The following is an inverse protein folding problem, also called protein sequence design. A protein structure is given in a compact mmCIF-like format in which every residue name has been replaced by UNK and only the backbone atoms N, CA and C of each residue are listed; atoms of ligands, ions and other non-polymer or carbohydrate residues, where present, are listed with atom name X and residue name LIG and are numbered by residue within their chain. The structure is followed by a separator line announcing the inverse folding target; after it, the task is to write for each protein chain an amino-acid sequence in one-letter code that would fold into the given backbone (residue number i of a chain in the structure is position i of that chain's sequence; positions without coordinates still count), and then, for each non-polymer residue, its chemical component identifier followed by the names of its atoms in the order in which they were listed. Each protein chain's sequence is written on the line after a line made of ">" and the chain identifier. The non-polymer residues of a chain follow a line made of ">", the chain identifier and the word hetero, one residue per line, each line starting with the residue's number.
data_IF_366356443028
#
_entry.id   IF_366356443028
#
_cell.length_a   1.000
_cell.length_b   1.000
_cell.length_c   1.000
_cell.angle_alpha   90.00
_cell.angle_beta   90.00
_cell.angle_gamma   90.00
#
_symmetry.space_group_name_H-M   'P 1'
#
loop_
_entity.id
_entity.type
_entity.pdbx_description
1 polymer ?
#
# COMPACT_ATOMS: atom_id res chain seq x y z
N UNK A 1 21.10 38.78 0.61
CA UNK A 1 19.81 38.75 1.31
C UNK A 1 18.79 38.18 1.06
N UNK A 2 18.03 36.90 1.01
CA UNK A 2 17.07 36.14 0.36
C UNK A 2 15.89 36.84 0.68
N UNK A 3 14.97 37.63 -0.27
CA UNK A 3 13.53 38.05 -0.56
C UNK A 3 12.65 36.98 -0.21
N UNK A 4 11.52 37.01 0.41
CA UNK A 4 10.61 35.85 0.44
C UNK A 4 10.08 35.21 -0.58
N UNK A 5 10.16 36.41 -1.97
CA UNK A 5 9.81 36.37 -3.41
C UNK A 5 10.78 35.37 -3.86
N UNK A 6 12.24 35.33 -3.58
CA UNK A 6 13.20 34.32 -4.27
C UNK A 6 13.31 32.98 -4.00
N UNK A 7 12.01 32.58 -3.25
CA UNK A 7 11.96 31.20 -2.70
C UNK A 7 10.76 30.73 -3.15
N UNK A 8 9.73 31.27 -3.61
CA UNK A 8 8.38 30.87 -3.93
C UNK A 8 8.57 30.62 -5.61
N UNK A 9 9.26 30.79 -6.59
CA UNK A 9 9.34 30.78 -8.04
C UNK A 9 10.79 29.76 -8.67
N UNK A 10 11.36 29.14 -7.24
CA UNK A 10 12.15 28.40 -7.91
C UNK A 10 12.02 26.69 -8.05
N UNK A 11 12.92 26.84 -9.36
CA UNK A 11 12.09 25.20 -9.70
C UNK A 11 12.70 24.25 -8.85
N UNK A 12 13.70 24.99 -7.77
CA UNK A 12 14.28 23.88 -6.37
C UNK A 12 12.96 23.54 -5.87
N UNK A 13 11.84 24.24 -5.32
CA UNK A 13 10.76 23.92 -4.73
C UNK A 13 9.72 23.46 -5.95
N UNK A 14 9.71 23.48 -6.59
CA UNK A 14 8.60 22.71 -7.75
C UNK A 14 8.97 21.36 -7.26
N UNK A 15 8.09 20.97 -6.30
CA UNK A 15 7.65 19.49 -6.44
C UNK A 15 6.84 18.61 -7.61
N UNK A 16 7.64 18.29 -8.85
CA UNK A 16 6.25 17.74 -9.80
C UNK A 16 5.75 16.28 -9.18
N UNK A 17 6.11 15.74 -8.03
CA UNK A 17 5.57 13.95 -7.72
C UNK A 17 4.70 14.10 -6.74
N UNK A 18 3.64 15.31 -6.12
CA UNK A 18 3.02 15.52 -5.37
C UNK A 18 1.74 15.62 -5.41
N UNK A 19 0.59 14.81 -4.80
CA UNK A 19 -0.99 15.46 -5.48
C UNK A 19 -1.62 14.99 -3.88
N UNK A 20 -2.64 15.53 -3.70
CA UNK A 20 -3.67 15.70 -2.88
C UNK A 20 -4.59 14.54 -3.71
N UNK A 21 -5.25 13.54 -2.62
CA UNK A 21 -6.36 12.36 -3.58
C UNK A 21 -7.00 12.68 -1.96
N UNK A 22 -8.76 12.59 -3.04
CA UNK A 22 -9.42 12.03 -2.21
C UNK A 22 -9.46 10.53 -1.18
N UNK A 23 -9.83 10.54 -0.11
CA UNK A 23 -9.24 9.05 0.67
C UNK A 23 -10.36 7.93 0.25
N UNK A 24 -10.89 7.87 -0.59
CA UNK A 24 -11.28 6.73 -1.26
C UNK A 24 -10.58 5.73 -1.94
N UNK A 25 -11.40 4.35 -1.92
CA UNK A 25 -10.39 3.29 -1.87
C UNK A 25 -9.88 2.83 -3.67
N UNK A 26 -11.09 3.80 -3.99
CA UNK A 26 -10.33 3.59 -5.76
C UNK A 26 -9.28 4.85 -5.86
N UNK A 27 -9.68 6.12 -5.56
CA UNK A 27 -8.50 7.07 -5.42
C UNK A 27 -7.15 6.60 -5.38
N UNK A 28 -7.28 5.78 -4.22
CA UNK A 28 -5.82 5.80 -2.83
C UNK A 28 -5.12 4.81 -4.31
N UNK A 29 -5.90 3.59 -4.83
CA UNK A 29 -5.25 2.42 -5.93
C UNK A 29 -5.40 2.94 -7.56
N UNK A 30 -6.27 4.37 -7.44
CA UNK A 30 -5.98 4.79 -8.99
C UNK A 30 -4.98 5.74 -9.22
N UNK A 31 -3.98 6.35 -8.20
CA UNK A 31 -2.58 7.05 -8.30
C UNK A 31 -1.40 6.36 -8.77
N UNK A 32 -1.71 5.16 -8.26
CA UNK A 32 -0.63 4.14 -8.77
C UNK A 32 -1.15 2.94 -9.83
N UNK A 33 -2.22 3.17 -9.96
CA UNK A 33 -3.09 2.12 -10.48
C UNK A 33 -1.97 1.70 -11.93
N UNK A 34 -1.56 2.68 -12.90
CA UNK A 34 -0.53 1.89 -14.04
C UNK A 34 0.38 0.62 -13.43
N UNK A 35 1.14 1.18 -12.46
CA UNK A 35 2.65 0.83 -12.08
C UNK A 35 1.69 -0.67 -11.53
N UNK A 36 0.82 -0.70 -10.95
CA UNK A 36 0.12 -1.79 -10.15
C UNK A 36 -0.33 -3.13 -11.23
N UNK A 37 -0.80 -2.33 -12.14
CA UNK A 37 -1.12 -3.64 -13.57
C UNK A 37 0.12 -3.94 -14.11
N UNK A 38 0.92 -3.38 -14.26
CA UNK A 38 2.07 -3.92 -14.90
C UNK A 38 3.19 -4.42 -13.95
N UNK A 39 3.61 -4.51 -12.34
CA UNK A 39 3.98 -4.64 -11.28
C UNK A 39 4.14 -6.45 -11.75
N UNK A 40 5.07 -7.28 -11.29
CA UNK A 40 5.29 -8.50 -10.67
C UNK A 40 5.49 -8.84 -9.05
N UNK A 41 6.00 -7.96 -8.69
CA UNK A 41 6.14 -7.95 -6.76
C UNK A 41 5.46 -6.16 -6.39
N UNK A 42 4.33 -6.36 -5.84
CA UNK A 42 4.10 -5.58 -5.31
C UNK A 42 4.15 -5.06 -3.50
N UNK A 43 4.39 -4.12 -2.68
CA UNK A 43 5.16 -4.10 -1.34
C UNK A 43 4.00 -2.89 -0.76
N UNK A 44 2.97 -3.58 -0.17
CA UNK A 44 2.32 -3.22 1.07
C UNK A 44 2.93 -2.94 2.26
N UNK A 45 3.08 -1.43 2.53
CA UNK A 45 3.88 -1.53 4.08
C UNK A 45 2.73 -0.32 4.37
N UNK A 46 2.00 -0.46 5.64
CA UNK A 46 1.16 0.04 6.36
C UNK A 46 1.26 -0.76 7.91
N UNK A 47 1.63 -0.08 9.08
CA UNK A 47 1.70 -0.31 10.02
C UNK A 47 0.45 -0.77 11.02
N UNK A 48 -0.67 -0.07 9.82
CA UNK A 48 -2.38 -0.22 10.75
C UNK A 48 -3.19 -0.62 10.12
N UNK A 49 -2.87 -1.71 9.17
CA UNK A 49 -3.22 -2.31 8.36
C UNK A 49 -4.30 -3.28 9.37
N UNK A 50 -5.86 -3.37 9.15
CA UNK A 50 -6.40 -3.65 9.51
C UNK A 50 -7.36 -5.05 8.48
N UNK A 51 -6.97 -6.24 8.59
CA UNK A 51 -8.21 -6.99 8.08
C UNK A 51 -9.62 -7.11 8.21
N UNK A 52 -9.88 -6.85 9.76
CA UNK A 52 -11.57 -6.28 9.95
C UNK A 52 -12.16 -5.46 9.89
N UNK A 53 -11.37 -4.35 9.36
CA UNK A 53 -12.04 -2.87 8.99
C UNK A 53 -12.41 -3.02 7.74
N UNK A 54 -13.27 -2.48 6.88
CA UNK A 54 -13.80 -2.59 5.63
C UNK A 54 -12.74 -1.17 4.65
N UNK A 55 -12.27 -0.43 5.77
CA UNK A 55 -11.33 0.85 5.01
C UNK A 55 -9.84 0.35 4.52
N UNK A 56 -9.40 -0.55 4.80
CA UNK A 56 -8.16 -1.30 4.37
C UNK A 56 -9.10 -2.48 3.17
N UNK A 57 -9.93 -2.89 3.77
CA UNK A 57 -10.54 -4.19 2.75
C UNK A 57 -10.59 -3.73 1.50
N UNK A 58 -11.81 -2.65 1.35
CA UNK A 58 -11.76 -2.04 -0.10
C UNK A 58 -10.88 -1.80 -1.09
N UNK A 59 -9.95 -1.05 -0.31
CA UNK A 59 -8.35 -0.85 -0.76
C UNK A 59 -7.36 -1.83 -1.24
N UNK A 60 -7.12 -2.69 -0.44
CA UNK A 60 -6.93 -4.09 -0.85
C UNK A 60 -7.58 -4.61 -2.12
N UNK A 61 -8.94 -5.19 -2.16
CA UNK A 61 -9.78 -5.56 -2.97
C UNK A 61 -9.69 -5.16 -4.25
N UNK A 62 -9.75 -3.65 -4.32
CA UNK A 62 -9.25 -2.89 -5.56
C UNK A 62 -8.21 -3.28 -6.07
N UNK A 63 -7.39 -3.19 -5.51
CA UNK A 63 -6.05 -3.48 -5.72
C UNK A 63 -5.32 -5.11 -6.21
N UNK A 64 -5.91 -6.05 -5.75
CA UNK A 64 -6.19 -7.23 -6.13
C UNK A 64 -6.99 -7.35 -7.88
N UNK A 65 -8.43 -6.46 -7.76
CA UNK A 65 -8.97 -6.62 -8.95
C UNK A 65 -7.79 -5.87 -10.52
N UNK A 66 -6.88 -5.24 -9.95
CA UNK A 66 -6.19 -4.53 -11.19
C UNK A 66 -4.59 -5.32 -11.88
N UNK A 67 -3.81 -5.78 -10.60
CA UNK A 67 -2.95 -6.58 -10.40
C UNK A 67 -2.92 -7.51 -11.68
N UNK A 68 -1.60 -7.35 -12.55
CA UNK A 68 -1.66 -8.66 -13.26
C UNK A 68 -1.31 -10.13 -13.08
N UNK A 69 -2.16 -10.87 -12.95
CA UNK A 69 -1.91 -12.61 -12.97
C UNK A 69 -0.59 -12.85 -12.80
N UNK A 70 -0.53 -13.78 -12.19
CA UNK A 70 0.65 -14.56 -11.62
C UNK A 70 1.91 -13.27 -10.82
N UNK A 71 1.15 -11.97 -10.25
CA UNK A 71 1.84 -11.37 -9.14
C UNK A 71 2.03 -11.69 -7.79
N UNK A 72 3.16 -11.30 -7.28
CA UNK A 72 3.03 -11.01 -5.86
C UNK A 72 2.75 -10.02 -4.98
N UNK A 73 2.26 -10.37 -3.88
CA UNK A 73 1.60 -8.93 -3.09
C UNK A 73 2.30 -9.29 -1.76
N UNK A 74 3.11 -8.51 -1.34
CA UNK A 74 3.53 -8.69 0.22
C UNK A 74 2.77 -7.58 1.27
N UNK A 75 2.34 -8.18 2.08
CA UNK A 75 1.70 -7.15 2.96
C UNK A 75 2.34 -7.11 4.26
N UNK A 76 3.38 -5.72 4.48
CA UNK A 76 4.04 -6.05 5.44
C UNK A 76 2.97 -4.72 7.06
N UNK A 77 3.06 -5.04 7.85
CA UNK A 77 2.09 -4.53 9.39
C UNK A 77 2.42 -4.57 10.45
N UNK A 78 2.43 -3.81 11.20
CA UNK A 78 2.73 -4.18 12.74
C UNK A 78 2.38 -5.03 13.02
N UNK A 79 2.73 -5.89 13.88
CA UNK A 79 2.37 -6.79 15.11
C UNK A 79 2.04 -6.15 16.22
N UNK A 80 0.80 -6.17 16.20
CA UNK A 80 0.04 -5.72 17.52
C UNK A 80 -1.26 -4.86 17.21
N UNK A 81 -1.01 -5.02 16.29
CA UNK A 81 -2.96 -3.90 15.44
C UNK A 81 -3.92 -4.41 15.17
N UNK A 82 -4.15 -5.87 14.97
CA UNK A 82 -4.88 -7.32 15.10
C UNK A 82 -4.48 -7.97 15.13
N UNK A 83 -5.83 -8.97 15.98
CA UNK A 83 -5.52 -10.29 16.58
C UNK A 83 -5.30 -11.28 15.22
N UNK A 84 -4.61 -12.11 15.05
CA UNK A 84 -3.72 -13.23 14.14
C UNK A 84 -4.65 -13.90 13.52
N UNK A 85 -5.47 -14.61 14.25
CA UNK A 85 -6.94 -14.97 13.79
C UNK A 85 -8.00 -14.37 12.91
N UNK A 86 -8.35 -12.85 13.45
CA UNK A 86 -9.14 -12.18 12.27
C UNK A 86 -8.32 -11.91 10.81
N UNK A 87 -7.12 -11.53 10.64
CA UNK A 87 -5.96 -11.57 9.72
C UNK A 87 -6.50 -12.99 9.04
N UNK A 88 -5.84 -14.49 9.14
CA UNK A 88 -6.08 -15.49 8.31
C UNK A 88 -7.39 -15.62 8.04
N UNK A 89 -8.48 -15.27 8.84
CA UNK A 89 -9.97 -15.32 8.74
C UNK A 89 -10.41 -14.89 7.56
N UNK A 90 -9.84 -13.26 7.27
CA UNK A 90 -10.29 -12.49 5.92
C UNK A 90 -9.35 -12.94 4.52
N UNK A 91 -8.57 -13.01 4.88
CA UNK A 91 -7.19 -13.58 3.69
C UNK A 91 -7.87 -15.30 2.79
N UNK A 92 -8.01 -15.79 3.81
CA UNK A 92 -8.51 -17.39 3.66
C UNK A 92 -10.07 -17.49 2.83
N UNK A 93 -10.98 -16.33 3.80
CA UNK A 93 -12.04 -16.26 3.01
C UNK A 93 -12.55 -15.58 1.71
N UNK A 94 -12.80 -14.35 2.53
CA UNK A 94 -13.10 -13.17 1.34
C UNK A 94 -11.92 -12.96 0.26
N UNK A 95 -10.91 -12.64 0.84
CA UNK A 95 -9.28 -12.84 -0.30
C UNK A 95 -9.50 -13.55 -0.92
N UNK A 96 -9.55 -14.89 -0.52
CA UNK A 96 -8.71 -16.29 -1.62
C UNK A 96 -10.14 -16.18 -2.75
N UNK A 97 -11.29 -16.05 -2.29
CA UNK A 97 -11.75 -16.37 -3.46
C UNK A 97 -12.37 -14.60 -4.70
N UNK A 98 -11.30 -14.11 -4.25
CA UNK A 98 -11.19 -12.51 -5.35
C UNK A 98 -9.75 -12.81 -5.79
N UNK A 99 -8.83 -14.26 -5.68
CA UNK A 99 -7.31 -13.92 -6.34
C UNK A 99 -7.57 -14.17 -7.70
N UNK A 100 -6.67 -13.67 -8.03
CA UNK A 100 -6.64 -14.06 -9.52
C UNK A 100 -5.62 -14.98 -9.81
N UNK A 101 -6.16 -15.71 -10.89
CA UNK A 101 -5.14 -17.12 -11.24
C UNK A 101 -3.29 -16.48 -11.06
N UNK A 102 -2.71 -17.37 -10.42
CA UNK A 102 -0.93 -17.14 -10.16
C UNK A 102 -0.61 -15.92 -9.12
N UNK A 103 -1.46 -15.42 -8.73
CA UNK A 103 -1.51 -14.46 -7.80
C UNK A 103 -1.39 -15.02 -6.41
N UNK A 104 -0.02 -14.62 -5.60
CA UNK A 104 0.05 -14.85 -4.29
C UNK A 104 0.39 -13.73 -3.80
N UNK A 105 -0.12 -14.21 -2.05
CA UNK A 105 -0.50 -12.93 -0.88
C UNK A 105 0.85 -13.30 -0.14
N UNK A 106 1.36 -12.56 0.15
CA UNK A 106 2.14 -12.76 1.69
C UNK A 106 1.66 -11.96 2.72
N UNK A 107 2.20 -12.25 3.91
CA UNK A 107 1.86 -11.27 5.04
C UNK A 107 2.87 -11.56 5.79
N UNK A 108 3.51 -10.31 6.19
CA UNK A 108 4.65 -10.12 7.16
C UNK A 108 4.26 -9.33 8.11
N UNK A 109 4.79 -9.37 9.49
CA UNK A 109 4.26 -8.64 10.92
C UNK A 109 5.59 -8.35 11.15
N UNK A 110 5.91 -7.15 11.79
CA UNK A 110 7.03 -6.44 11.96
C UNK A 110 6.62 -6.18 13.39
N UNK A 111 7.68 -5.79 14.38
CA UNK A 111 7.88 -5.08 15.70
C UNK A 111 7.12 -3.56 15.05
N UNK A 112 6.29 -2.54 15.79
CA UNK A 112 6.28 -1.18 16.23
C UNK A 112 7.29 -0.40 16.09
N UNK A 113 7.94 -0.41 16.48
CA UNK A 113 9.25 0.19 16.44
C UNK A 113 10.46 0.63 15.62
N UNK A 114 9.80 -0.61 14.19
CA UNK A 114 10.38 -0.60 13.02
C UNK A 114 10.00 -0.42 11.62
N UNK A 115 8.44 0.23 12.11
CA UNK A 115 7.19 0.74 11.13
C UNK A 115 6.43 2.16 11.31
N UNK A 116 6.59 3.21 10.65
CA UNK A 116 6.06 4.07 10.98
C UNK A 116 5.49 4.77 9.55
N UNK A 117 5.96 4.47 8.09
CA UNK A 117 6.13 4.94 6.95
C UNK A 117 5.09 4.35 6.19
N UNK A 118 3.59 4.58 5.22
CA UNK A 118 2.94 3.99 4.49
C UNK A 118 3.50 4.39 2.97
N UNK A 119 3.48 2.92 2.20
CA UNK A 119 4.07 2.99 0.81
C UNK A 119 3.31 2.07 0.44
N UNK A 120 2.53 2.10 -1.26
CA UNK A 120 2.72 1.58 -2.41
C UNK A 120 4.06 1.13 -2.72
N UNK A 121 4.89 -0.10 -3.24
CA UNK A 121 6.03 -0.05 -3.66
C UNK A 121 6.02 -1.19 -4.86
N UNK A 122 6.22 -1.34 -5.81
CA UNK A 122 6.41 -1.71 -7.20
C UNK A 122 7.96 -2.16 -7.53
N UNK A 123 8.10 -3.27 -7.90
CA UNK A 123 9.29 -2.97 -8.94
C UNK A 123 9.75 -2.29 -10.50
N UNK A 124 8.14 -1.83 -10.32
CA UNK A 124 8.01 -0.54 -11.31
C UNK A 124 8.48 1.20 -11.17
N UNK A 125 8.08 0.92 -9.41
CA UNK A 125 8.10 2.39 -8.82
C UNK A 125 7.62 2.43 -7.70
N UNK A 126 6.87 3.44 -7.03
CA UNK A 126 6.09 3.44 -5.68
C UNK A 126 5.86 4.87 -5.39
N UNK A 127 4.68 5.34 -4.35
CA UNK A 127 4.28 6.46 -3.42
C UNK A 127 4.31 5.84 -2.24
N UNK A 128 4.49 7.54 -1.41
CA UNK A 128 4.09 7.41 -0.10
C UNK A 128 2.93 7.76 0.00
N UNK A 129 2.43 7.62 1.25
CA UNK A 129 0.91 7.87 1.65
C UNK A 129 0.95 8.71 2.86
N UNK A 130 0.36 9.75 2.96
CA UNK A 130 -0.46 9.85 4.33
C UNK A 130 -1.05 9.22 5.16
N UNK A 131 -1.89 8.39 4.48
CA UNK A 131 -3.35 7.31 5.53
C UNK A 131 -2.77 5.57 4.70
N UNK A 132 -2.31 5.64 3.70
CA UNK A 132 -1.66 4.20 3.29
C UNK A 132 -3.06 3.55 2.87
N UNK A 133 -3.83 2.68 3.46
CA UNK A 133 -5.01 1.81 2.34
C UNK A 133 -6.45 2.59 3.31
N UNK A 134 -5.54 2.96 4.37
CA UNK A 134 -7.13 3.65 4.92
C UNK A 134 -8.47 4.82 4.65
N UNK A 135 -9.06 4.17 3.97
CA UNK A 135 -10.17 5.01 3.17
C UNK A 135 -10.78 5.74 4.22
N UNK A 136 -11.95 6.30 3.72
CA UNK A 136 -12.62 7.69 3.99
C UNK A 136 -14.13 7.27 3.78
N UNK A 137 -14.35 6.36 3.04
CA UNK A 137 -15.52 6.02 1.96
C UNK A 137 -17.16 6.16 3.71
N UNK A 138 -16.75 5.89 4.39
CA UNK A 138 -17.88 5.64 5.52
C UNK A 138 -18.41 7.50 6.17
N UNK A 139 -17.35 8.20 5.78
CA UNK A 139 -17.41 9.33 6.60
C UNK A 139 -17.28 10.15 7.75
N UNK A 140 -16.54 8.76 8.55
CA UNK A 140 -16.90 9.06 9.59
C UNK A 140 -16.02 10.90 10.58
N UNK A 141 -16.88 11.56 10.92
CA UNK A 141 -16.73 12.54 11.18
C UNK A 141 -15.22 12.77 12.52
N UNK A 142 -14.36 13.99 12.27
CA UNK A 142 -12.95 13.86 12.49
C UNK A 142 -12.40 13.56 11.71
N UNK A 143 -11.97 12.80 10.96
CA UNK A 143 -11.12 11.86 9.98
C UNK A 143 -11.01 12.73 8.53
N UNK A 144 -10.10 13.72 7.95
CA UNK A 144 -9.45 14.11 6.94
C UNK A 144 -10.11 13.02 5.85
N UNK A 145 -10.94 13.38 4.97
CA UNK A 145 -11.38 13.31 3.67
C UNK A 145 -10.30 13.21 2.45
N UNK A 146 -9.09 13.41 2.28
CA UNK A 146 -8.04 13.69 1.71
C UNK A 146 -6.96 13.23 2.49
N UNK A 147 -6.08 12.60 1.21
CA UNK A 147 -4.44 12.26 1.61
C UNK A 147 -3.55 13.23 0.61
N UNK A 148 -2.64 13.18 1.17
CA UNK A 148 -0.93 13.81 -0.02
C UNK A 148 -0.43 12.39 -0.37
N UNK A 149 -0.30 12.16 -1.45
CA UNK A 149 0.32 10.93 -1.86
C UNK A 149 1.86 11.77 -3.18
N UNK A 150 2.95 11.09 -2.33
CA UNK A 150 4.02 11.40 -3.13
C UNK A 150 4.98 10.63 -3.82
N UNK A 151 5.13 10.79 -5.19
CA UNK A 151 5.60 9.65 -6.01
C UNK A 151 6.72 9.58 -5.27
N UNK A 152 7.57 8.15 -5.31
CA UNK A 152 9.24 8.04 -5.15
C UNK A 152 9.99 8.35 -6.13
N UNK A 153 11.28 8.94 -6.05
CA UNK A 153 11.97 8.63 -6.94
C UNK A 153 12.65 7.04 -6.75
N UNK A 154 13.48 7.01 -7.92
CA UNK A 154 14.00 5.83 -7.98
C UNK A 154 15.11 5.69 -6.09
N UNK A 155 15.66 6.31 -6.38
CA UNK A 155 16.52 5.99 -5.05
C UNK A 155 15.86 5.58 -3.74
N UNK A 156 14.90 6.72 -3.34
CA UNK A 156 13.91 6.60 -2.12
C UNK A 156 13.27 5.44 -2.71
N UNK A 157 12.68 4.87 -3.56
CA UNK A 157 11.81 3.11 -4.00
C UNK A 157 12.82 2.75 -3.49
N UNK A 158 13.75 2.06 -4.16
CA UNK A 158 15.41 1.49 -3.70
C UNK A 158 15.66 1.02 -2.36
N UNK A 159 15.64 1.84 -1.69
CA UNK A 159 16.13 1.99 -0.38
C UNK A 159 14.94 1.59 0.39
N UNK A 160 13.69 2.14 0.50
CA UNK A 160 12.50 1.50 1.04
C UNK A 160 12.37 0.39 0.64
N UNK A 161 12.48 -0.23 -1.09
CA UNK A 161 12.07 -1.77 -1.44
C UNK A 161 13.18 -2.47 -0.18
N UNK A 162 14.58 -2.40 -0.19
CA UNK A 162 15.31 -2.86 0.48
C UNK A 162 15.09 -2.84 1.65
N UNK A 163 14.61 -2.10 2.37
CA UNK A 163 13.88 -2.23 3.54
C UNK A 163 13.39 -3.24 4.23
N UNK A 164 12.47 -4.20 3.23
CA UNK A 164 11.54 -4.86 3.61
C UNK A 164 11.68 -6.18 2.59
N UNK A 165 12.92 -6.02 1.85
CA UNK A 165 13.52 -7.46 1.15
C UNK A 165 13.47 -9.02 2.20
N UNK A 166 13.10 -9.91 1.98
CA UNK A 166 12.27 -10.97 2.18
C UNK A 166 13.10 -11.71 2.99
N UNK A 167 14.13 -11.71 3.97
CA UNK A 167 14.81 -12.83 4.67
C UNK A 167 13.94 -13.00 5.92
N UNK A 168 12.72 -12.50 6.32
CA UNK A 168 11.94 -12.54 6.99
C UNK A 168 10.99 -14.09 6.86
N UNK A 169 10.19 -14.76 7.46
CA UNK A 169 9.45 -15.48 7.21
C UNK A 169 8.04 -14.78 7.13
N UNK A 170 7.44 -15.44 6.18
CA UNK A 170 5.83 -14.99 6.27
C UNK A 170 5.10 -15.27 7.45
N UNK A 171 3.94 -14.44 8.09
CA UNK A 171 3.24 -14.79 9.02
C UNK A 171 2.32 -16.26 8.18
N UNK A 172 1.98 -15.63 7.32
CA UNK A 172 0.66 -16.20 5.97
C UNK A 172 1.12 -15.80 4.67
N UNK A 173 0.87 -16.98 3.97
CA UNK A 173 1.10 -17.30 2.58
C UNK A 173 -0.24 -17.72 1.99
N UNK A 174 -0.97 -16.78 0.98
CA UNK A 174 -2.66 -17.19 0.18
C UNK A 174 -1.97 -17.72 -1.46
N UNK A 175 -2.03 -18.42 -1.67
CA UNK A 175 -2.17 -18.43 -2.98
C UNK A 175 -3.29 -18.90 -3.89
N UNK A 176 -3.56 -18.07 -5.00
CA UNK A 176 -4.71 -18.63 -5.61
C UNK A 176 -4.85 -20.17 -6.06
N UNK A 177 -6.35 -20.49 -5.68
CA UNK A 177 -6.54 -21.74 -5.91
C UNK A 177 -6.06 -21.65 -7.52
N UNK A 178 -5.28 -23.64 -7.73
CA UNK A 178 -5.11 -24.00 -8.60
C UNK A 178 -6.18 -24.77 -9.83
N UNK A 179 -6.57 -23.47 -10.78
CA UNK A 179 -7.50 -23.73 -11.28
C UNK A 179 -7.22 -25.41 -12.79
N UNK A 180 -7.35 -26.29 -12.07
CA UNK A 180 -7.20 -27.38 -13.24
C UNK A 180 -8.21 -27.24 -14.27
#
# INVERSE_FOLDING_TARGET
>A
MLAADDVDTSPLFQAVGQREIPRTSQEIVACVGLLLRVAKVIKLIDPYFRASSPRWRRGLQKLIEIVSTGALIEIHREDGGELPANVRSWFDGPVQRVLKPGVVVKIFLHPKAKMHNRYILTDQGGASFGTGLDDHEDGDEGITGDDDVTLLNEEQRSTKWRKYESAEQPFLVLRSPDHE
#
